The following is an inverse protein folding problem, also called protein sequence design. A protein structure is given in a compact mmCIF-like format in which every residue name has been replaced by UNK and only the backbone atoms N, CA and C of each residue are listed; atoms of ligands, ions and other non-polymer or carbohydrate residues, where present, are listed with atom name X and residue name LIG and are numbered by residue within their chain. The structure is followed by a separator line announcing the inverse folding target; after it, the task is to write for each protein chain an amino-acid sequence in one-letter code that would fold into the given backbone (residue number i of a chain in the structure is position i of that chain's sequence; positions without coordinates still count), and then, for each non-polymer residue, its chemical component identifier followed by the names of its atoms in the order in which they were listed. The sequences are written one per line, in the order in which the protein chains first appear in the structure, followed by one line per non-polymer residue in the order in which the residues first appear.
data_IF_677043571732
#
_entry.id   IF_677043571732
#
_cell.length_a   1.000
_cell.length_b   1.000
_cell.length_c   1.000
_cell.angle_alpha   90.00
_cell.angle_beta   90.00
_cell.angle_gamma   90.00
#
_symmetry.space_group_name_H-M   'P 1'
#
loop_
_entity.id
_entity.type
_entity.pdbx_description
1 polymer ?
#
# COMPACT_ATOMS: atom_id res chain seq x y z
N UNK A 1 1.83 27.17 26.97
CA UNK A 1 1.81 25.97 26.34
C UNK A 1 1.46 24.57 26.40
N UNK A 2 0.84 23.33 26.37
CA UNK A 2 0.09 22.44 27.40
C UNK A 2 1.24 22.00 27.68
N UNK A 3 1.53 20.95 29.02
CA UNK A 3 2.35 19.93 29.05
C UNK A 3 1.91 18.56 29.81
N UNK A 4 2.42 17.55 29.64
CA UNK A 4 2.49 16.27 30.30
C UNK A 4 3.33 15.69 31.11
N UNK A 5 3.24 15.07 32.41
CA UNK A 5 4.27 13.94 32.93
C UNK A 5 4.27 12.71 32.81
N UNK A 6 5.46 11.98 32.00
CA UNK A 6 5.46 10.61 31.77
C UNK A 6 6.35 10.39 32.47
N UNK A 7 6.05 8.36 32.37
CA UNK A 7 7.09 8.08 33.27
C UNK A 7 8.02 7.14 32.12
N UNK A 8 9.20 6.88 32.56
CA UNK A 8 10.21 5.86 31.87
C UNK A 8 11.72 5.58 32.84
N UNK A 9 11.59 3.91 33.33
CA UNK A 9 12.02 3.61 34.16
C UNK A 9 11.84 3.95 35.61
N UNK A 10 10.44 4.10 36.25
CA UNK A 10 10.43 4.66 37.18
C UNK A 10 11.10 6.55 37.90
N UNK A 11 11.53 7.04 36.28
CA UNK A 11 11.48 8.26 36.47
C UNK A 11 10.37 9.24 35.82
N UNK A 12 10.27 10.30 36.09
CA UNK A 12 9.25 11.18 36.04
C UNK A 12 10.03 12.36 35.05
N UNK A 13 9.31 12.56 33.46
CA UNK A 13 9.77 13.43 32.79
C UNK A 13 8.43 14.07 32.23
N UNK A 14 8.73 15.83 32.84
CA UNK A 14 7.83 16.75 32.12
C UNK A 14 8.46 17.10 30.68
N UNK A 15 7.47 16.92 29.91
CA UNK A 15 7.26 17.17 28.48
C UNK A 15 6.09 18.11 27.59
N UNK A 16 6.98 19.16 26.76
CA UNK A 16 5.95 19.91 26.26
C UNK A 16 5.14 19.25 24.64
N UNK A 17 4.22 19.61 25.15
CA UNK A 17 3.12 18.75 23.82
C UNK A 17 2.54 20.53 22.92
N UNK A 18 2.03 19.91 21.68
CA UNK A 18 1.05 20.62 21.25
C UNK A 18 -0.31 20.39 21.92
N UNK A 19 -1.49 21.57 21.37
CA UNK A 19 -2.61 21.07 21.67
C UNK A 19 -3.31 19.78 20.97
N UNK A 20 -3.97 18.96 21.70
CA UNK A 20 -4.37 17.90 20.95
C UNK A 20 -3.36 16.70 21.12
N UNK A 21 -2.37 16.95 21.00
CA UNK A 21 -1.42 15.39 21.11
C UNK A 21 -0.65 15.14 22.60
N UNK A 22 -1.67 15.50 23.88
CA UNK A 22 -0.88 15.02 24.66
C UNK A 22 -1.37 13.70 25.27
N UNK A 23 -2.49 13.06 24.57
CA UNK A 23 -2.55 11.79 24.59
C UNK A 23 -1.89 10.39 24.03
N UNK A 24 -1.21 11.18 22.50
CA UNK A 24 -0.30 10.57 21.96
C UNK A 24 1.25 10.24 22.42
N UNK A 25 1.68 11.86 22.44
CA UNK A 25 2.74 11.39 22.88
C UNK A 25 2.93 10.79 24.56
N UNK A 26 1.71 10.31 25.56
CA UNK A 26 1.64 9.82 26.92
C UNK A 26 1.88 8.03 26.61
N UNK A 27 1.20 7.74 25.03
CA UNK A 27 1.40 6.92 24.51
C UNK A 27 2.24 5.95 23.61
N UNK A 28 3.41 7.04 23.22
CA UNK A 28 4.46 6.96 22.78
C UNK A 28 5.84 6.79 23.81
N UNK A 29 5.51 7.62 24.86
CA UNK A 29 6.29 7.32 26.21
C UNK A 29 6.21 6.06 26.78
N UNK A 30 4.78 5.70 26.90
CA UNK A 30 4.36 4.03 27.52
C UNK A 30 5.10 3.15 26.13
N UNK A 31 5.18 3.33 25.24
CA UNK A 31 5.80 2.35 24.22
C UNK A 31 7.20 2.38 24.87
N UNK A 32 7.90 3.39 24.73
CA UNK A 32 9.43 3.68 24.82
C UNK A 32 9.59 2.77 26.34
N UNK A 33 8.83 3.23 27.40
CA UNK A 33 9.09 2.53 28.82
C UNK A 33 9.40 0.88 28.37
N UNK A 34 8.13 0.22 27.52
CA UNK A 34 7.72 -0.94 27.33
C UNK A 34 9.04 -1.45 27.08
N UNK A 35 9.52 -0.35 26.14
CA UNK A 35 11.03 -1.03 25.83
C UNK A 35 12.41 -1.06 26.56
N UNK A 36 11.89 -0.12 27.96
CA UNK A 36 13.33 0.41 28.83
C UNK A 36 13.12 -1.29 29.62
N UNK A 37 11.97 -1.36 30.00
CA UNK A 37 11.58 -2.76 30.85
C UNK A 37 12.08 -4.13 30.15
N UNK A 38 12.14 -4.04 28.88
CA UNK A 38 12.26 -5.23 28.74
C UNK A 38 13.64 -5.41 27.89
N UNK A 39 14.73 -4.41 27.59
CA UNK A 39 15.60 -4.63 27.98
C UNK A 39 16.53 -4.85 29.68
N UNK A 40 16.10 -4.33 30.54
CA UNK A 40 16.06 -4.32 31.72
C UNK A 40 16.23 -5.92 32.25
N UNK A 41 15.08 -6.63 31.72
CA UNK A 41 14.97 -7.98 32.16
C UNK A 41 15.88 -8.90 31.21
N UNK A 42 16.56 -8.54 29.84
CA UNK A 42 17.47 -9.20 29.10
C UNK A 42 18.75 -8.51 29.98
N UNK A 43 19.63 -7.68 29.55
CA UNK A 43 20.71 -7.04 29.72
C UNK A 43 21.33 -7.53 31.43
N UNK A 44 20.39 -7.37 32.57
CA UNK A 44 20.40 -7.33 33.78
C UNK A 44 20.81 -5.62 34.41
N UNK A 45 21.71 -5.71 35.74
CA UNK A 45 21.46 -4.36 36.12
C UNK A 45 22.74 -3.76 35.65
N UNK A 46 22.41 -2.70 34.48
CA UNK A 46 23.20 -1.51 34.01
C UNK A 46 22.66 -0.75 34.47
N UNK A 47 23.27 1.01 34.26
CA UNK A 47 23.23 1.78 35.45
C UNK A 47 22.06 2.17 34.07
N UNK A 48 21.40 3.08 34.67
CA UNK A 48 19.51 3.74 34.11
C UNK A 48 20.05 4.31 32.70
N UNK A 49 20.97 5.07 33.01
CA UNK A 49 21.23 6.02 31.57
C UNK A 49 21.29 5.08 30.85
N UNK A 50 22.49 3.95 30.70
CA UNK A 50 23.25 3.16 29.81
C UNK A 50 21.63 2.08 28.86
N UNK A 51 20.84 1.81 29.75
CA UNK A 51 19.42 1.37 29.85
C UNK A 51 18.84 1.97 28.65
N UNK A 52 18.55 3.39 29.18
CA UNK A 52 17.84 4.09 28.24
C UNK A 52 18.09 4.48 27.07
N UNK A 53 19.47 4.97 26.80
CA UNK A 53 20.05 5.33 25.38
C UNK A 53 20.29 3.81 25.03
N UNK A 54 20.29 2.41 25.23
CA UNK A 54 20.31 1.33 24.33
C UNK A 54 19.06 1.40 23.78
N UNK A 55 17.83 1.35 24.97
CA UNK A 55 16.56 1.66 24.47
C UNK A 55 16.21 2.60 23.47
N UNK A 56 16.98 3.46 23.66
CA UNK A 56 16.56 4.47 22.17
C UNK A 56 16.80 4.24 21.09
N UNK A 57 18.20 3.47 21.15
CA UNK A 57 19.04 3.28 19.49
C UNK A 57 18.01 1.88 19.22
N UNK A 58 17.57 1.14 19.99
CA UNK A 58 16.92 -0.10 19.61
C UNK A 58 15.74 0.37 18.64
N UNK A 59 14.86 1.70 19.38
CA UNK A 59 13.86 2.03 18.53
C UNK A 59 13.92 3.01 17.44
N UNK A 60 15.04 3.29 17.25
CA UNK A 60 15.53 3.78 15.92
C UNK A 60 15.71 2.82 15.09
N UNK A 61 16.64 1.95 15.25
CA UNK A 61 16.52 0.70 14.34
C UNK A 61 15.78 -0.11 13.70
N UNK A 62 14.56 -0.08 14.93
CA UNK A 62 13.12 -0.85 14.53
C UNK A 62 12.14 0.58 13.52
N UNK A 63 12.44 1.45 13.86
CA UNK A 63 12.18 2.47 12.80
C UNK A 63 13.08 2.47 11.67
N UNK A 64 14.10 2.49 11.17
CA UNK A 64 14.49 2.34 10.19
C UNK A 64 14.64 0.97 9.19
N UNK A 65 14.62 -0.15 10.18
CA UNK A 65 13.66 -1.35 9.34
C UNK A 65 12.46 -1.19 8.32
N UNK A 66 11.11 -0.87 9.56
CA UNK A 66 10.16 -0.17 8.91
C UNK A 66 10.15 0.74 7.63
N UNK A 67 11.28 1.83 8.03
CA UNK A 67 11.06 2.66 6.53
C UNK A 67 11.91 2.24 5.48
N UNK A 68 12.80 1.41 5.33
CA UNK A 68 13.19 0.18 4.71
C UNK A 68 12.36 -0.51 3.50
N UNK A 69 11.23 -1.58 4.88
CA UNK A 69 10.16 -1.75 4.41
C UNK A 69 9.14 -1.43 4.26
N UNK A 70 8.71 -0.50 4.01
CA UNK A 70 7.81 0.87 3.31
C UNK A 70 8.47 0.92 1.78
N UNK A 71 9.43 1.48 1.96
CA UNK A 71 9.98 1.41 0.52
C UNK A 71 10.24 0.68 -0.28
N UNK A 72 10.32 -0.50 0.22
CA UNK A 72 10.09 -1.95 -0.58
C UNK A 72 8.48 -2.15 -1.44
N UNK A 73 8.06 -1.98 -0.37
CA UNK A 73 6.26 -1.96 -0.76
C UNK A 73 5.87 -0.82 -1.62
N UNK A 74 6.66 0.30 -1.65
CA UNK A 74 5.94 1.56 -2.24
C UNK A 74 6.57 0.61 -3.68
N UNK A 75 7.67 0.54 -3.83
CA UNK A 75 8.19 -0.40 -5.14
C UNK A 75 7.36 -1.23 -5.73
N UNK A 76 7.33 -2.17 -4.93
CA UNK A 76 6.57 -3.09 -5.30
C UNK A 76 4.75 -2.81 -5.35
N UNK A 77 4.21 -1.85 -4.94
CA UNK A 77 3.33 -1.07 -5.50
C UNK A 77 2.62 -0.79 -6.82
N UNK A 78 3.94 -0.11 -7.30
CA UNK A 78 4.44 0.68 -8.44
C UNK A 78 4.04 -0.09 -9.37
N UNK A 79 5.02 -1.27 -9.22
CA UNK A 79 5.37 -2.68 -10.27
C UNK A 79 3.87 -3.20 -10.48
N UNK A 80 3.46 -3.44 -9.10
CA UNK A 80 1.74 -4.25 -9.56
C UNK A 80 0.77 -3.44 -10.23
N UNK A 81 0.77 -1.99 -10.02
CA UNK A 81 0.27 -0.60 -10.56
C UNK A 81 0.64 -0.76 -12.38
N UNK A 82 1.71 -1.33 -12.73
CA UNK A 82 2.43 -0.50 -13.84
C UNK A 82 1.32 -2.39 -14.52
N UNK A 83 1.70 -3.43 -14.12
CA UNK A 83 1.77 -4.99 -14.34
C UNK A 83 0.14 -4.22 -15.08
N UNK A 84 -1.07 -4.32 -13.79
CA UNK A 84 -2.52 -3.89 -14.16
C UNK A 84 -2.80 -2.95 -15.09
N UNK A 85 -1.70 -2.02 -15.25
CA UNK A 85 -2.15 -0.84 -16.37
C UNK A 85 -1.80 -1.45 -18.00
N UNK A 86 -0.49 -2.41 -18.16
CA UNK A 86 -0.21 -3.44 -19.24
C UNK A 86 -1.43 -4.39 -19.82
N UNK A 87 -1.67 -5.43 -18.66
CA UNK A 87 -3.36 -6.24 -18.50
C UNK A 87 -4.47 -4.84 -19.47
N UNK A 88 -4.41 -4.35 -18.47
CA UNK A 88 -5.55 -3.37 -19.20
C UNK A 88 -5.88 -2.64 -20.28
N UNK A 89 -4.43 -2.41 -21.04
CA UNK A 89 -4.68 -1.65 -22.32
C UNK A 89 -4.62 -3.53 -23.04
N UNK A 90 -3.80 -4.42 -23.51
CA UNK A 90 -3.75 -5.21 -23.47
C UNK A 90 -5.65 -6.11 -24.00
N UNK A 91 -6.26 -5.89 -22.99
CA UNK A 91 -7.77 -6.42 -22.80
C UNK A 91 -8.38 -5.22 -23.69
N UNK A 92 -8.00 -3.82 -23.84
CA UNK A 92 -8.79 -2.86 -24.67
C UNK A 92 -8.46 -3.51 -25.92
N UNK A 93 -6.90 -3.15 -26.46
CA UNK A 93 -6.77 -3.90 -27.69
C UNK A 93 -7.36 -4.98 -28.48
N UNK A 94 -7.40 -6.01 -27.45
CA UNK A 94 -8.01 -6.92 -27.80
C UNK A 94 -9.87 -6.82 -28.12
N UNK A 95 -10.55 -6.47 -27.51
CA UNK A 95 -11.91 -5.82 -27.58
C UNK A 95 -11.94 -4.81 -28.89
N UNK A 96 -11.13 -4.25 -28.94
CA UNK A 96 -11.25 -3.35 -30.35
C UNK A 96 -11.11 -4.46 -32.00
N UNK A 97 -9.98 -5.13 -31.76
CA UNK A 97 -9.81 -6.25 -32.47
C UNK A 97 -10.98 -6.87 -32.68
N UNK A 98 -11.61 -7.59 -31.94
CA UNK A 98 -12.78 -8.51 -31.77
C UNK A 98 -13.81 -8.04 -32.14
N UNK A 99 -14.50 -6.62 -31.49
CA UNK A 99 -15.35 -6.06 -32.54
C UNK A 99 -15.34 -5.26 -33.93
N UNK A 100 -13.63 -5.19 -34.32
CA UNK A 100 -13.66 -4.79 -35.40
C UNK A 100 -14.08 -6.50 -36.29
N UNK A 101 -13.37 -7.55 -36.26
CA UNK A 101 -13.59 -8.55 -36.35
C UNK A 101 -15.25 -9.37 -36.66
N UNK A 102 -15.62 -9.03 -35.97
CA UNK A 102 -17.09 -9.38 -35.58
C UNK A 102 -18.28 -8.40 -37.10
N UNK A 103 -17.41 -6.96 -37.08
CA UNK A 103 -18.10 -6.16 -37.87
C UNK A 103 -17.37 -6.30 -39.42
N UNK A 104 -16.01 -6.90 -39.59
CA UNK A 104 -16.27 -7.70 -41.12
C UNK A 104 -16.95 -8.99 -41.21
N UNK A 105 -16.98 -9.89 -40.19
CA UNK A 105 -17.85 -10.95 -40.22
C UNK A 105 -19.00 -10.94 -40.87
N UNK A 106 -20.10 -9.90 -40.26
CA UNK A 106 -21.46 -9.19 -40.70
C UNK A 106 -21.21 -8.57 -42.12
N UNK A 107 -20.59 -7.77 -42.35
CA UNK A 107 -20.56 -7.35 -43.47
C UNK A 107 -20.66 -8.56 -44.56
N UNK A 108 -19.58 -9.56 -44.66
CA UNK A 108 -19.55 -10.89 -45.05
C UNK A 108 -21.06 -11.77 -45.32
N UNK A 109 -22.11 -11.72 -44.28
CA UNK A 109 -23.09 -12.27 -44.50
C UNK A 109 -23.57 -11.41 -44.82
N UNK A 110 -24.26 -10.48 -44.55
CA UNK A 110 -24.73 -9.11 -45.53
C UNK A 110 -24.78 -8.97 -47.33
N UNK A 111 -23.60 -9.63 -47.58
CA UNK A 111 -22.89 -9.48 -48.79
C UNK A 111 -22.95 -10.78 -49.37
N UNK A 112 -23.02 -11.64 -48.84
CA UNK A 112 -23.60 -13.26 -49.39
C UNK A 112 -24.82 -13.17 -49.49
N UNK A 113 -25.72 -13.01 -47.99
CA UNK A 113 -27.69 -12.62 -48.47
C UNK A 113 -27.95 -11.74 -49.87
N UNK A 114 -27.10 -10.65 -49.92
CA UNK A 114 -27.25 -9.94 -51.36
C UNK A 114 -27.37 -10.63 -52.15
N UNK A 115 -26.03 -11.22 -52.71
CA UNK A 115 -25.64 -12.15 -53.82
C UNK A 115 -26.82 -13.53 -54.11
N UNK A 116 -27.22 -13.94 -52.89
CA UNK A 116 -28.19 -14.99 -52.84
C UNK A 116 -29.61 -14.35 -53.68
N UNK A 117 -30.01 -13.36 -52.72
CA UNK A 117 -30.89 -12.89 -53.57
C UNK A 117 -31.07 -12.28 -54.77
N UNK A 118 -29.74 -11.59 -55.38
CA UNK A 118 -29.73 -11.63 -57.12
C UNK A 118 -29.62 -12.45 -57.75
N UNK A 119 -29.60 -13.74 -56.99
CA UNK A 119 -29.49 -14.75 -58.42
C UNK A 119 -30.72 -15.79 -57.73
N UNK A 120 -31.90 -15.25 -57.15
CA UNK A 120 -32.87 -15.85 -57.00
C UNK A 120 -34.25 -16.03 -58.54
N UNK A 121 -34.70 -16.26 -59.19
CA UNK A 121 -35.42 -16.26 -60.23
C UNK A 121 -36.56 -15.74 -59.60
N UNK A 122 -37.27 -14.58 -60.52
CA UNK A 122 -38.05 -14.13 -60.07
C UNK A 122 -39.14 -14.85 -60.58
N UNK A 123 -40.57 -15.31 -59.86
CA UNK A 123 -41.95 -16.44 -60.13
C UNK A 123 -42.39 -15.45 -60.80
N UNK A 124 -42.16 -15.59 -62.64
CA UNK A 124 -42.84 -15.24 -63.77
C UNK A 124 -44.48 -15.99 -63.50
N UNK A 125 -45.39 -15.20 -62.77
CA UNK A 125 -46.64 -15.40 -63.02
C UNK A 125 -47.40 -14.16 -63.60
#
# INVERSE_FOLDING_TARGET
MPEVNVEINGRKYRMACEEGQQKHLIGLAERFNSQVEALKGAVGEIGDNRLTVMAGIAVVDELAEAERKIKELETEVTVLTRAGQEVAAEYEALEHKFAAKLGDAARALEGAAVALDETAPLPQG
#
